data_IF_138530937449
#
_entry.id   IF_138530937449
#
_cell.length_a   1.000
_cell.length_b   1.000
_cell.length_c   1.000
_cell.angle_alpha   90.00
_cell.angle_beta   90.00
_cell.angle_gamma   90.00
#
_symmetry.space_group_name_H-M   'P 1'
#
loop_
_entity.id
_entity.type
_entity.pdbx_description
1 polymer ?
#
# COMPACT_ATOMS: atom_id res chain seq x y z
N UNK A 1 23.80 -2.19 11.61
CA UNK A 1 23.10 -1.83 10.25
C UNK A 1 23.50 -0.82 9.78
N UNK A 2 23.83 -0.71 7.89
CA UNK A 2 24.25 0.59 7.08
C UNK A 2 23.09 1.78 7.63
N UNK A 3 23.65 2.90 7.88
CA UNK A 3 22.60 3.63 7.71
C UNK A 3 21.97 4.11 6.73
N UNK A 4 22.43 3.28 5.45
CA UNK A 4 21.28 3.72 3.85
C UNK A 4 19.84 2.11 4.45
N UNK A 5 20.50 1.22 5.10
CA UNK A 5 19.61 0.30 5.38
C UNK A 5 18.26 0.58 6.34
N UNK A 6 18.40 1.19 7.14
CA UNK A 6 17.32 1.41 8.01
C UNK A 6 16.19 2.52 7.37
N UNK A 7 16.53 3.28 6.67
CA UNK A 7 15.41 3.82 6.18
C UNK A 7 14.26 3.00 5.29
N UNK A 8 14.90 1.80 4.64
CA UNK A 8 14.55 0.93 3.68
C UNK A 8 13.89 -0.26 5.13
N UNK A 9 14.39 -0.53 5.61
CA UNK A 9 13.66 -1.22 6.68
C UNK A 9 12.07 -0.95 7.43
N UNK A 10 12.40 0.68 8.07
CA UNK A 10 11.51 1.15 8.17
C UNK A 10 10.27 1.48 7.12
N UNK A 11 10.36 1.99 5.83
CA UNK A 11 9.47 1.79 4.38
C UNK A 11 8.73 0.08 4.60
N UNK A 12 9.55 -0.64 4.39
CA UNK A 12 8.76 -2.06 4.23
C UNK A 12 8.40 -2.66 5.40
N UNK A 13 8.55 -2.40 6.56
CA UNK A 13 8.40 -2.13 7.80
C UNK A 13 6.73 -1.70 8.05
N UNK A 14 6.78 -0.61 7.50
CA UNK A 14 5.31 0.29 7.33
C UNK A 14 4.33 -0.05 6.20
N UNK A 15 4.92 -0.31 4.76
CA UNK A 15 4.25 -1.67 4.12
C UNK A 15 3.42 -2.67 4.50
N UNK A 16 4.76 -3.77 4.76
CA UNK A 16 4.19 -4.72 5.61
C UNK A 16 3.03 -4.66 6.97
N UNK A 17 3.38 -3.83 7.86
CA UNK A 17 2.23 -3.41 8.54
C UNK A 17 0.48 -3.38 8.09
N UNK A 18 0.79 -2.21 7.09
CA UNK A 18 -0.07 -1.56 6.17
C UNK A 18 -1.24 -2.83 5.30
N UNK A 19 -0.12 -3.81 4.94
CA UNK A 19 -0.75 -4.86 4.48
C UNK A 19 -1.42 -6.45 4.83
N UNK A 20 -0.39 -6.90 5.95
CA UNK A 20 -1.27 -7.45 6.68
C UNK A 20 -2.01 -7.28 7.91
N UNK A 21 -1.99 -6.42 8.75
CA UNK A 21 -3.09 -6.13 9.58
C UNK A 21 -4.58 -6.01 9.36
N UNK A 22 -4.76 -5.68 8.49
CA UNK A 22 -6.41 -5.74 8.36
C UNK A 22 -6.93 -6.94 8.06
N UNK A 23 -6.03 -8.02 7.95
CA UNK A 23 -6.32 -9.41 8.03
C UNK A 23 -6.66 -9.77 9.09
N UNK A 24 -6.00 -9.44 9.87
CA UNK A 24 -6.24 -9.57 11.88
C UNK A 24 -7.99 -8.82 12.26
N UNK A 25 -8.20 -7.60 11.50
CA UNK A 25 -9.23 -6.60 11.46
C UNK A 25 -10.59 -6.68 10.96
N UNK A 26 -10.63 -7.92 10.18
CA UNK A 26 -11.53 -8.24 8.98
C UNK A 26 -13.00 -8.32 9.41
N UNK A 27 -12.78 -8.72 10.72
CA UNK A 27 -14.49 -8.85 11.01
C UNK A 27 -14.90 -7.49 11.63
N UNK A 28 -13.89 -6.49 12.09
CA UNK A 28 -13.91 -5.75 12.78
C UNK A 28 -14.27 -4.25 11.58
N UNK A 29 -13.31 -4.66 10.61
CA UNK A 29 -13.75 -3.56 9.07
C UNK A 29 -14.87 -4.04 9.19
N UNK A 30 -15.66 -5.25 8.91
CA UNK A 30 -17.01 -5.74 8.10
C UNK A 30 -17.92 -5.17 9.14
N UNK A 31 -17.76 -5.06 10.05
CA UNK A 31 -18.95 -4.42 10.70
C UNK A 31 -18.82 -3.02 11.04
N UNK A 32 -17.64 -2.67 11.06
CA UNK A 32 -17.50 -1.04 10.82
C UNK A 32 -18.06 -0.58 9.80
N UNK A 33 -18.12 -1.05 8.43
CA UNK A 33 -18.81 -0.61 6.98
C UNK A 33 -20.07 -1.55 7.10
N UNK A 34 -20.74 -2.09 8.04
CA UNK A 34 -21.99 -2.84 7.27
C UNK A 34 -22.02 -3.87 6.87
N UNK A 35 -20.78 -4.04 6.15
CA UNK A 35 -20.67 -5.64 5.14
C UNK A 35 -20.44 -6.48 5.84
N UNK A 36 -20.92 -7.80 4.52
CA UNK A 36 -20.40 -9.35 4.89
C UNK A 36 -18.61 -9.23 4.95
N UNK A 37 -18.16 -10.16 5.53
CA UNK A 37 -17.01 -10.89 5.49
C UNK A 37 -16.10 -11.01 4.34
N UNK A 38 -16.95 -11.90 3.38
CA UNK A 38 -16.53 -11.91 2.07
C UNK A 38 -15.86 -10.00 1.32
N UNK A 39 -16.93 -9.63 1.30
CA UNK A 39 -17.13 -8.03 0.97
C UNK A 39 -15.97 -7.41 1.54
N UNK A 40 -16.02 -7.17 2.68
CA UNK A 40 -14.55 -6.69 3.17
C UNK A 40 -13.41 -7.31 2.58
N UNK A 41 -13.39 -8.64 2.52
CA UNK A 41 -12.19 -9.82 2.00
C UNK A 41 -11.70 -8.91 0.68
N UNK A 42 -12.55 -7.92 -0.76
CA UNK A 42 -12.21 -7.24 -1.16
C UNK A 42 -11.16 -6.18 -1.23
N UNK A 43 -11.31 -5.69 0.02
CA UNK A 43 -10.19 -4.44 0.26
C UNK A 43 -8.76 -5.08 0.13
N UNK A 44 -8.77 -6.03 0.33
CA UNK A 44 -7.35 -7.15 0.31
C UNK A 44 -7.14 -7.29 -0.81
N UNK A 45 -7.67 -7.99 -1.91
CA UNK A 45 -7.57 -8.21 -2.95
C UNK A 45 -7.58 -7.00 -3.60
N UNK A 46 -8.14 -5.84 -3.82
CA UNK A 46 -7.97 -4.68 -4.48
C UNK A 46 -6.68 -4.02 -3.59
N UNK A 47 -6.54 -3.83 -2.97
CA UNK A 47 -4.13 -3.60 -2.67
C UNK A 47 -3.81 -4.64 -3.42
N UNK A 48 -4.13 -6.03 -3.38
CA UNK A 48 -3.18 -6.72 -4.27
C UNK A 48 -2.93 -6.41 -5.49
N UNK A 49 -4.45 -6.26 -6.25
CA UNK A 49 -4.63 -5.71 -7.37
C UNK A 49 -3.92 -4.51 -7.68
N UNK A 50 -3.66 -3.31 -6.79
CA UNK A 50 -2.99 -2.14 -6.62
C UNK A 50 -1.46 -2.56 -6.77
N UNK A 51 -0.93 -3.26 -6.02
CA UNK A 51 0.53 -4.75 -6.50
C UNK A 51 0.92 -4.50 -7.35
N UNK A 52 0.23 -5.63 -8.00
CA UNK A 52 0.39 -6.20 -9.11
C UNK A 52 0.15 -5.15 -10.65
N UNK A 53 -0.33 -4.35 -10.65
CA UNK A 53 -0.59 -3.26 -11.35
C UNK A 53 0.78 -1.99 -11.37
N UNK A 54 0.54 -1.67 -10.16
CA UNK A 54 1.70 -0.60 -9.83
C UNK A 54 2.70 -1.11 -10.08
N UNK A 55 3.34 -2.26 -9.56
CA UNK A 55 4.97 -2.22 -9.81
C UNK A 55 5.31 -2.41 -10.96
N UNK A 56 5.11 -2.97 -12.09
CA UNK A 56 5.46 -2.89 -13.21
C UNK A 56 5.54 -1.59 -13.88
N UNK A 57 4.27 -0.80 -13.68
CA UNK A 57 4.09 0.57 -14.11
C UNK A 57 5.39 1.81 -13.31
N UNK A 58 4.96 1.88 -12.45
CA UNK A 58 5.96 2.68 -11.31
C UNK A 58 7.56 2.38 -11.83
N UNK A 59 7.78 0.88 -11.41
CA UNK A 59 9.32 0.70 -11.42
C UNK A 59 9.60 1.20 -13.24
N UNK A 60 9.15 0.72 -14.40
CA UNK A 60 9.08 1.13 -15.52
C UNK A 60 9.21 2.62 -16.03
N UNK A 61 8.28 3.17 -14.96
CA UNK A 61 8.64 4.95 -15.25
C UNK A 61 10.15 5.10 -14.57
N UNK A 62 10.20 4.99 -13.58
CA UNK A 62 10.88 5.79 -12.57
C UNK A 62 12.25 5.02 -12.55
N UNK A 63 12.38 3.65 -13.30
CA UNK A 63 13.82 3.67 -13.95
C UNK A 63 15.08 4.74 -14.42
N UNK A 64 14.72 6.18 -15.22
CA UNK A 64 15.27 7.04 -15.13
C UNK A 64 15.69 7.73 -14.26
N UNK A 65 15.28 7.58 -13.15
CA UNK A 65 15.08 8.34 -12.04
C UNK A 65 16.43 8.35 -11.18
N UNK A 66 17.01 8.96 -10.32
CA UNK A 66 17.62 8.28 -9.18
C UNK A 66 17.23 7.67 -7.93
N UNK A 67 17.37 6.22 -7.68
CA UNK A 67 16.80 5.58 -6.78
C UNK A 67 16.29 5.99 -5.35
N UNK A 68 17.49 6.57 -5.00
CA UNK A 68 17.10 7.49 -3.67
C UNK A 68 15.80 8.25 -3.81
N UNK A 69 15.49 9.15 -4.79
CA UNK A 69 14.33 10.01 -5.16
C UNK A 69 13.21 9.54 -5.56
N UNK A 70 12.86 8.32 -6.24
CA UNK A 70 11.99 6.93 -6.48
C UNK A 70 11.47 6.81 -5.13
N UNK A 71 12.63 5.96 -3.74
CA UNK A 71 12.11 5.45 -2.80
C UNK A 71 11.34 6.32 -2.05
N UNK A 72 11.76 7.83 -2.12
CA UNK A 72 11.00 8.78 -1.32
C UNK A 72 9.64 9.09 -1.86
N UNK A 73 9.45 9.21 -3.00
CA UNK A 73 8.22 9.63 -3.89
C UNK A 73 7.47 8.26 -3.37
N UNK A 74 7.59 7.10 -3.78
CA UNK A 74 7.12 6.21 -3.41
C UNK A 74 6.58 6.33 -1.76
N UNK A 75 7.16 6.90 -0.72
CA UNK A 75 6.86 6.71 0.23
C UNK A 75 5.90 7.57 0.59
N UNK A 76 6.44 8.69 0.08
CA UNK A 76 5.25 9.96 0.08
C UNK A 76 3.66 9.21 -0.41
N UNK A 77 3.66 8.37 -1.52
CA UNK A 77 2.88 7.97 -2.02
C UNK A 77 1.47 7.47 -1.58
N UNK A 78 2.35 5.93 -0.70
CA UNK A 78 2.15 5.18 0.21
C UNK A 78 1.66 6.24 1.63
N UNK A 79 2.29 6.74 1.88
CA UNK A 79 1.82 7.64 3.05
C UNK A 79 0.48 8.43 2.66
N UNK A 80 0.05 8.81 1.42
CA UNK A 80 -1.03 10.03 0.96
C UNK A 80 -2.33 8.95 1.21
N UNK A 81 -1.82 7.91 0.11
CA UNK A 81 -3.09 6.97 -0.48
C UNK A 81 -3.25 6.30 0.81
N UNK A 82 -2.91 5.98 1.63
CA UNK A 82 -2.80 5.04 3.07
C UNK A 82 -3.54 6.30 4.13
N UNK A 83 -3.34 7.33 4.21
CA UNK A 83 -4.13 8.82 4.55
C UNK A 83 -5.40 8.67 4.27
N UNK A 84 -5.75 8.68 2.79
CA UNK A 84 -7.07 8.69 2.41
C UNK A 84 -7.50 7.38 2.60
N UNK A 85 -7.28 6.18 2.63
CA UNK A 85 -7.96 4.88 3.52
C UNK A 85 -8.38 5.36 4.55
N UNK A 86 -7.54 5.99 5.72
CA UNK A 86 -7.76 5.91 7.17
C UNK A 86 -9.06 7.04 7.47
N UNK A 87 -9.41 7.90 6.19
CA UNK A 87 -10.38 8.89 6.35
C UNK A 87 -12.00 8.49 5.39
N UNK A 88 -11.64 7.55 4.95
CA UNK A 88 -12.65 7.33 3.61
C UNK A 88 -14.11 6.84 4.66
N UNK A 89 -15.39 7.55 3.97
CA UNK A 89 -16.13 7.69 4.88
C UNK A 89 -16.96 6.24 4.52
N UNK A 90 -17.06 5.38 3.49
CA UNK A 90 -17.58 4.68 2.74
C UNK A 90 -16.92 3.40 2.17
N UNK A 91 -17.70 2.06 2.01
CA UNK A 91 -16.76 1.04 1.46
C UNK A 91 -16.17 0.87 -0.10
N UNK A 92 -16.94 1.64 -0.37
CA UNK A 92 -16.51 1.57 -2.17
C UNK A 92 -15.24 2.82 -2.14
N UNK A 93 -15.05 3.89 -1.71
CA UNK A 93 -14.23 4.88 -1.11
C UNK A 93 -13.25 3.92 -0.76
N UNK A 94 -13.24 3.65 0.96
CA UNK A 94 -12.17 3.20 0.85
C UNK A 94 -11.75 1.46 0.14
N UNK A 95 -12.29 0.58 -0.84
CA UNK A 95 -11.96 -0.24 -1.79
C UNK A 95 -10.70 0.64 -2.96
N UNK A 96 -11.15 1.44 -3.27
CA UNK A 96 -10.82 2.45 -4.67
C UNK A 96 -9.62 3.30 -3.30
N UNK A 97 -9.12 3.68 -2.68
CA UNK A 97 -8.02 4.07 -2.01
C UNK A 97 -7.37 2.87 -1.46
N UNK A 98 -7.52 1.65 -1.25
CA UNK A 98 -7.10 0.34 -1.47
C UNK A 98 -6.25 -0.05 -2.48
N UNK A 99 -6.90 0.06 -3.83
CA UNK A 99 -6.42 -0.18 -4.60
C UNK A 99 -5.11 0.89 -4.88
N UNK A 100 -4.99 1.98 -4.46
CA UNK A 100 -4.19 3.08 -4.68
C UNK A 100 -3.09 2.95 -3.16
N UNK A 101 -3.50 2.72 -2.99
CA UNK A 101 -2.70 2.16 -1.56
C UNK A 101 -1.06 1.03 -2.21
N UNK A 102 -1.75 0.00 -2.40
CA UNK A 102 -1.36 -0.99 -3.24
C UNK A 102 0.10 -0.56 -4.52
N UNK A 103 -0.40 0.43 -5.15
CA UNK A 103 0.35 1.02 -6.15
C UNK A 103 1.62 1.36 -6.03
N UNK A 104 2.23 2.22 -4.93
CA UNK A 104 3.68 2.18 -4.71
C UNK A 104 4.20 1.05 -3.69
N UNK A 105 3.50 -0.02 -3.57
CA UNK A 105 4.38 -1.33 -2.49
C UNK A 105 5.45 -2.17 -3.28
N UNK A 106 4.83 -2.63 -4.13
CA UNK A 106 5.38 -3.49 -5.00
C UNK A 106 6.82 -2.94 -5.81
N UNK A 107 6.49 -1.98 -6.26
CA UNK A 107 7.53 -0.92 -6.55
C UNK A 107 8.75 -0.47 -5.17
N UNK A 108 8.40 -0.03 -4.08
CA UNK A 108 9.16 0.35 -3.18
C UNK A 108 10.21 -0.80 -3.45
N UNK A 109 9.59 -2.30 -3.42
CA UNK A 109 10.94 -3.09 -3.00
C UNK A 109 11.46 -2.93 -4.23
N UNK A 110 10.59 -3.36 -5.37
CA UNK A 110 11.70 -3.53 -6.59
C UNK A 110 12.98 -2.80 -6.67
N UNK A 111 12.57 -1.55 -6.19
CA UNK A 111 13.75 -0.10 -6.23
C UNK A 111 14.94 -0.46 -5.73
N UNK A 112 14.62 -0.74 -4.07
CA UNK A 112 15.06 -0.85 -2.83
C UNK A 112 16.03 -2.34 -3.17
N UNK A 113 15.63 -3.38 -3.50
CA UNK A 113 16.46 -4.98 -3.66
C UNK A 113 17.89 -4.36 -4.54
#
# INVERSE_FOLDING_TARGET
MSKKLFPLALGGLGIGTTEFVIMGLLPDVANSLGVSIPQAGYLISSYALGVVIGAPILVAFSSKYPPKKTLIALMILFTVFNGLSAIAPEYYTLLAFRFLSGLPHGAFFGVGA
#
